data_IF_914426629219
#
_entry.id   IF_914426629219
#
_cell.length_a   1.000
_cell.length_b   1.000
_cell.length_c   1.000
_cell.angle_alpha   90.00
_cell.angle_beta   90.00
_cell.angle_gamma   90.00
#
_symmetry.space_group_name_H-M   'P 1'
#
loop_
_entity.id
_entity.type
_entity.pdbx_description
1 polymer ?
#
# COMPACT_ATOMS: atom_id res chain seq x y z
N UNK A 1 -34.04 -26.04 3.35
CA UNK A 1 -32.48 -25.60 3.30
C UNK A 1 -32.75 -24.25 2.84
N UNK A 2 -32.34 -23.46 3.04
CA UNK A 2 -32.22 -22.23 2.70
C UNK A 2 -30.45 -21.89 1.47
N UNK A 3 -30.94 -21.37 0.44
CA UNK A 3 -30.19 -20.87 -0.27
C UNK A 3 -29.65 -19.37 -0.02
N UNK A 4 -28.23 -19.27 0.35
CA UNK A 4 -27.62 -18.18 1.21
C UNK A 4 -26.49 -17.84 1.44
N UNK A 5 -25.95 -19.32 1.85
CA UNK A 5 -24.78 -18.86 2.43
C UNK A 5 -23.79 -19.53 1.64
N UNK A 6 -22.95 -18.70 0.92
CA UNK A 6 -21.75 -18.57 0.81
C UNK A 6 -20.69 -19.47 1.85
N UNK A 7 -20.01 -20.62 1.33
CA UNK A 7 -18.96 -21.29 2.15
C UNK A 7 -18.06 -20.40 1.81
N UNK A 8 -17.38 -19.77 2.56
CA UNK A 8 -16.29 -18.96 2.70
C UNK A 8 -15.15 -19.51 1.78
N UNK A 9 -14.36 -19.69 1.13
CA UNK A 9 -13.25 -20.42 0.67
C UNK A 9 -12.04 -19.91 1.77
N UNK A 10 -11.38 -20.91 2.34
CA UNK A 10 -11.19 -21.21 3.43
C UNK A 10 -9.73 -20.69 3.68
N UNK A 11 -8.93 -20.04 2.15
CA UNK A 11 -7.63 -19.79 2.28
C UNK A 11 -7.23 -18.19 2.53
N UNK A 12 -6.20 -18.08 2.81
CA UNK A 12 -5.85 -16.16 3.22
C UNK A 12 -6.28 -15.58 1.72
N UNK A 13 -5.57 -16.08 0.48
CA UNK A 13 -5.75 -15.71 -0.69
C UNK A 13 -7.36 -14.99 -1.12
N UNK A 14 -8.16 -15.90 -0.68
CA UNK A 14 -10.12 -15.66 -0.86
C UNK A 14 -10.14 -14.77 -0.17
N UNK A 15 -10.02 -14.78 1.02
CA UNK A 15 -10.38 -13.74 1.84
C UNK A 15 -10.00 -12.81 1.67
N UNK A 16 -8.73 -12.36 1.52
CA UNK A 16 -8.49 -11.40 0.59
C UNK A 16 -8.68 -10.53 -0.98
N UNK A 17 -9.26 -11.51 -1.77
CA UNK A 17 -9.75 -11.51 -3.04
C UNK A 17 -11.38 -11.32 -2.59
N UNK A 18 -11.62 -11.74 -1.78
CA UNK A 18 -13.22 -11.25 -1.21
C UNK A 18 -13.40 -9.85 -0.61
N UNK A 19 -12.45 -9.58 0.15
CA UNK A 19 -12.09 -8.18 1.24
C UNK A 19 -12.32 -7.00 -0.04
N UNK A 20 -11.35 -7.33 -0.87
CA UNK A 20 -11.30 -6.36 -2.08
C UNK A 20 -12.07 -5.77 -2.75
N UNK A 21 -13.16 -7.39 -2.96
CA UNK A 21 -14.41 -6.97 -3.72
C UNK A 21 -15.29 -6.47 -3.38
N UNK A 22 -15.55 -7.11 -1.58
CA UNK A 22 -16.01 -5.50 -0.97
C UNK A 22 -15.84 -4.28 -0.96
N UNK A 23 -14.69 -3.66 -0.98
CA UNK A 23 -14.21 -2.45 -0.83
C UNK A 23 -14.53 -2.20 -2.14
N UNK A 24 -14.40 -2.51 -3.22
CA UNK A 24 -14.86 -1.88 -5.00
C UNK A 24 -16.33 -1.76 -4.43
N UNK A 25 -17.31 -1.86 -3.53
CA UNK A 25 -18.25 -2.33 -3.40
C UNK A 25 -18.72 -1.14 -2.18
N UNK A 26 -18.35 -0.64 -1.54
CA UNK A 26 -17.77 0.39 -0.58
C UNK A 26 -18.21 -0.34 0.54
N UNK A 27 -18.22 -1.52 0.45
CA UNK A 27 -18.78 -2.29 1.60
C UNK A 27 -17.61 -2.38 2.57
N UNK A 28 -17.41 -1.63 3.63
CA UNK A 28 -15.58 -1.48 3.99
C UNK A 28 -16.01 -2.47 5.45
N UNK A 29 -17.12 -3.00 6.08
CA UNK A 29 -17.26 -3.47 7.09
C UNK A 29 -17.13 -5.07 7.47
N UNK A 30 -17.69 -5.51 5.85
CA UNK A 30 -17.55 -6.79 5.65
C UNK A 30 -15.95 -6.90 4.79
N UNK A 31 -15.33 -6.02 4.08
CA UNK A 31 -13.85 -5.96 3.95
C UNK A 31 -13.02 -6.01 4.87
N UNK A 32 -13.44 -5.94 6.05
CA UNK A 32 -12.43 -5.66 7.22
C UNK A 32 -12.86 -7.06 8.20
N UNK A 33 -13.68 -7.85 7.88
CA UNK A 33 -14.26 -8.88 8.31
C UNK A 33 -13.34 -10.00 8.17
N UNK A 34 -13.00 -10.08 6.45
CA UNK A 34 -12.26 -10.44 5.35
C UNK A 34 -10.62 -10.22 5.88
N UNK A 35 -10.01 -8.97 5.91
CA UNK A 35 -8.93 -9.32 6.25
C UNK A 35 -8.43 -10.03 7.61
N UNK A 36 -9.51 -9.33 8.69
CA UNK A 36 -9.50 -9.59 10.14
C UNK A 36 -9.71 -11.48 10.22
N UNK A 37 -10.03 -11.99 9.28
CA UNK A 37 -10.27 -13.70 8.82
C UNK A 37 -8.75 -14.40 8.10
N UNK A 38 -8.69 -13.47 7.12
CA UNK A 38 -7.31 -13.73 7.24
C UNK A 38 -6.17 -13.70 7.95
N UNK A 39 -5.99 -12.64 9.04
CA UNK A 39 -5.09 -12.36 10.11
C UNK A 39 -5.59 -13.84 10.86
N UNK A 40 -6.45 -13.98 11.64
CA UNK A 40 -6.94 -15.13 12.54
C UNK A 40 -6.36 -16.53 11.86
N UNK A 41 -6.59 -16.72 10.38
CA UNK A 41 -5.93 -17.87 9.58
C UNK A 41 -4.91 -18.33 9.39
N UNK A 42 -3.92 -16.99 9.45
CA UNK A 42 -2.79 -16.99 9.04
C UNK A 42 -2.11 -15.81 9.71
N UNK A 43 -1.64 -15.74 10.81
CA UNK A 43 -1.07 -14.62 11.97
C UNK A 43 0.18 -13.72 11.31
N UNK A 44 0.87 -14.18 10.46
CA UNK A 44 1.82 -13.60 9.64
C UNK A 44 1.70 -13.34 8.14
N UNK A 45 0.37 -13.13 7.96
CA UNK A 45 0.18 -12.99 5.96
C UNK A 45 0.24 -11.47 6.19
N UNK A 46 1.12 -11.07 6.16
CA UNK A 46 1.74 -9.62 5.31
C UNK A 46 0.58 -9.24 4.56
N UNK A 47 0.38 -9.54 3.45
CA UNK A 47 -0.66 -9.18 2.68
C UNK A 47 -1.83 -9.00 3.93
N UNK A 48 -2.21 -9.69 4.28
CA UNK A 48 -3.90 -9.31 5.01
C UNK A 48 -3.41 -8.08 6.02
N UNK A 49 -2.18 -7.90 6.83
CA UNK A 49 -1.94 -6.27 7.04
C UNK A 49 -2.03 -5.45 6.52
N UNK A 50 -0.83 -5.01 5.73
CA UNK A 50 -1.20 -4.41 4.28
C UNK A 50 -2.39 -3.91 4.06
N UNK A 51 -3.39 -4.78 3.66
CA UNK A 51 -4.54 -4.66 3.08
C UNK A 51 -5.43 -4.08 4.23
N UNK A 52 -5.26 -3.92 5.25
CA UNK A 52 -6.26 -3.94 6.46
C UNK A 52 -5.69 -2.67 6.96
N UNK A 53 -4.48 -2.59 6.83
CA UNK A 53 -3.53 -0.84 7.50
C UNK A 53 -4.44 0.14 6.17
N UNK A 54 -4.42 -0.73 5.16
CA UNK A 54 -4.75 0.49 4.08
C UNK A 54 -6.07 1.31 4.23
N UNK A 55 -7.14 0.40 4.47
CA UNK A 55 -8.66 0.21 4.94
C UNK A 55 -8.56 1.00 6.35
N UNK A 56 -7.91 0.71 7.07
CA UNK A 56 -7.69 1.93 8.25
C UNK A 56 -7.22 3.19 8.26
N UNK A 57 -6.89 3.32 7.64
CA UNK A 57 -6.29 4.69 7.04
C UNK A 57 -7.13 5.39 6.28
N UNK A 58 -7.90 4.62 5.24
CA UNK A 58 -8.94 5.62 4.57
C UNK A 58 -10.27 6.06 5.68
N UNK A 59 -10.34 4.95 6.51
CA UNK A 59 -11.28 5.24 7.56
C UNK A 59 -10.84 6.42 8.54
N UNK A 60 -9.31 6.85 8.57
CA UNK A 60 -8.81 7.57 9.63
C UNK A 60 -8.37 7.10 11.09
N UNK A 61 -8.19 5.59 10.90
CA UNK A 61 -8.04 4.80 12.01
C UNK A 61 -6.58 4.80 12.10
N UNK A 62 -5.71 6.22 12.02
CA UNK A 62 -4.32 6.25 11.61
C UNK A 62 -3.41 5.28 12.83
N UNK A 63 -3.62 5.16 14.07
CA UNK A 63 -2.58 4.47 14.85
C UNK A 63 -2.61 2.84 14.73
N UNK A 64 -3.99 2.18 14.06
CA UNK A 64 -4.32 0.68 13.97
C UNK A 64 -3.60 0.80 12.31
N UNK A 65 -3.75 1.41 11.30
CA UNK A 65 -3.17 1.76 10.32
C UNK A 65 -1.49 1.40 10.25
N UNK A 66 -0.71 2.05 10.96
CA UNK A 66 0.52 1.82 11.35
C UNK A 66 0.71 0.89 11.81
N UNK A 67 0.24 0.49 13.39
CA UNK A 67 0.59 -0.63 13.95
C UNK A 67 0.22 -2.00 13.18
N UNK A 68 -0.57 -2.18 11.72
CA UNK A 68 -0.62 -2.92 10.77
C UNK A 68 0.52 -2.78 9.59
N UNK A 69 0.97 -1.46 9.39
CA UNK A 69 1.99 -1.56 8.29
C UNK A 69 3.59 -2.20 9.48
N UNK A 70 3.46 -1.43 10.40
CA UNK A 70 4.34 -2.33 11.47
C UNK A 70 5.04 -3.44 11.56
N UNK A 71 3.55 -4.35 11.61
CA UNK A 71 3.68 -5.93 11.99
C UNK A 71 3.98 -6.53 10.62
N UNK A 72 3.61 -5.47 9.24
CA UNK A 72 4.13 -6.07 7.59
C UNK A 72 5.33 -5.70 7.36
N UNK A 73 5.70 -4.71 8.04
CA UNK A 73 7.49 -4.61 7.80
C UNK A 73 7.99 -5.98 9.01
N UNK A 74 8.18 -6.14 9.95
CA UNK A 74 8.52 -6.79 10.76
C UNK A 74 8.62 -8.15 9.94
N UNK A 75 7.81 -8.65 9.54
CA UNK A 75 7.35 -10.15 8.85
C UNK A 75 7.88 -10.19 7.75
N UNK A 76 8.35 -9.15 6.45
CA UNK A 76 8.86 -8.92 5.38
C UNK A 76 9.47 -7.79 5.23
N UNK A 77 10.87 -7.66 5.72
CA UNK A 77 11.21 -6.51 5.34
C UNK A 77 11.82 -5.94 3.97
N UNK A 78 11.56 -6.88 3.61
CA UNK A 78 11.92 -6.66 2.13
C UNK A 78 10.67 -6.47 1.12
N UNK A 79 9.45 -6.33 1.74
CA UNK A 79 7.98 -5.90 1.09
C UNK A 79 8.09 -4.64 0.48
N UNK A 80 8.40 -3.62 -0.56
CA UNK A 80 8.40 -2.42 -0.47
C UNK A 80 7.11 -1.77 -0.30
N UNK A 81 6.14 -2.67 -0.55
CA UNK A 81 4.70 -1.88 -0.75
C UNK A 81 4.02 -1.41 1.11
N UNK A 82 4.55 -2.51 1.93
CA UNK A 82 4.38 -2.02 3.32
C UNK A 82 5.08 -0.69 3.56
N UNK A 83 6.47 -0.60 3.26
CA UNK A 83 7.27 0.79 3.29
C UNK A 83 6.13 1.95 3.13
N UNK A 84 6.01 2.07 1.14
CA UNK A 84 5.18 2.87 1.14
C UNK A 84 4.10 2.89 1.49
N UNK A 85 3.29 1.96 1.38
CA UNK A 85 1.74 2.45 2.55
C UNK A 85 2.23 3.35 4.19
N UNK A 86 3.00 3.12 4.45
CA UNK A 86 3.58 3.46 5.85
C UNK A 86 4.31 5.06 5.54
N UNK A 87 4.97 5.71 4.70
CA UNK A 87 4.88 6.41 4.26
C UNK A 87 4.08 7.49 3.75
N UNK A 88 3.13 6.92 3.09
CA UNK A 88 1.57 7.70 2.44
C UNK A 88 0.96 8.11 4.33
N UNK A 89 0.90 7.01 5.19
CA UNK A 89 0.69 7.43 5.81
C UNK A 89 0.79 8.62 7.05
N UNK A 90 2.28 8.24 7.10
CA UNK A 90 2.93 9.91 7.73
C UNK A 90 3.16 11.19 6.84
N UNK A 91 2.94 10.68 5.80
CA UNK A 91 2.62 12.47 4.78
C UNK A 91 0.89 12.79 4.84
N UNK A 92 -0.03 11.57 5.56
CA UNK A 92 -0.96 12.54 6.08
C UNK A 92 -1.16 13.02 7.50
N UNK A 93 -0.26 12.54 8.34
CA UNK A 93 -0.03 13.12 9.59
C UNK A 93 1.14 14.35 9.73
N UNK A 94 1.57 14.66 8.44
CA UNK A 94 2.72 15.54 8.35
C UNK A 94 3.92 15.39 8.96
N UNK A 95 4.31 13.72 8.81
CA UNK A 95 5.62 13.38 9.30
C UNK A 95 6.42 12.98 8.29
N UNK A 96 6.88 14.68 7.37
CA UNK A 96 7.57 14.34 6.18
C UNK A 96 8.81 13.59 5.91
N UNK A 97 9.52 13.74 7.32
CA UNK A 97 11.27 13.14 6.85
C UNK A 97 10.74 11.61 7.36
N UNK A 98 9.86 11.04 8.42
CA UNK A 98 9.57 9.51 8.02
C UNK A 98 9.05 9.40 6.66
N UNK A 99 8.29 9.70 5.99
CA UNK A 99 7.80 9.52 4.68
C UNK A 99 8.79 9.54 4.01
N UNK A 100 9.70 10.58 3.72
CA UNK A 100 10.65 10.16 2.80
C UNK A 100 11.68 8.99 3.21
N UNK A 101 11.85 8.62 3.89
CA UNK A 101 12.71 7.53 4.40
C UNK A 101 12.22 6.61 4.10
N UNK A 102 10.57 6.46 4.53
CA UNK A 102 10.05 4.99 4.22
C UNK A 102 10.08 5.19 2.13
N UNK A 103 9.79 5.95 1.50
CA UNK A 103 9.53 6.13 -0.01
C UNK A 103 10.85 5.64 -0.55
N UNK A 104 12.32 6.12 0.37
CA UNK A 104 13.42 5.28 -0.05
C UNK A 104 13.50 4.01 -0.14
N UNK A 105 12.71 3.68 0.98
CA UNK A 105 13.55 2.53 1.27
C UNK A 105 12.32 1.41 0.58
N UNK A 106 10.73 2.16 -0.04
CA UNK A 106 10.26 1.02 -1.19
C UNK A 106 11.02 1.14 -2.38
N UNK A 107 11.57 2.36 -2.43
CA UNK A 107 12.63 2.86 -3.85
C UNK A 107 13.55 1.40 -4.14
N UNK A 108 14.33 1.82 -2.97
CA UNK A 108 15.44 0.50 -2.57
C UNK A 108 15.10 -0.93 -3.17
N UNK A 109 14.27 -1.15 -2.34
CA UNK A 109 13.52 -2.49 -2.45
C UNK A 109 12.89 -2.81 -3.84
N UNK A 110 12.11 -2.06 -4.78
CA UNK A 110 11.50 -2.33 -5.76
C UNK A 110 11.66 -0.72 -7.09
N UNK A 111 12.85 -0.65 -7.37
CA UNK A 111 13.45 0.43 -8.46
C UNK A 111 12.40 0.85 -9.43
N UNK A 112 11.71 0.21 -9.87
CA UNK A 112 10.40 0.57 -10.58
C UNK A 112 9.44 0.74 -10.46
N UNK A 113 8.91 1.15 -8.69
CA UNK A 113 8.09 1.54 -8.26
C UNK A 113 7.71 3.28 -8.18
N UNK A 114 6.79 3.87 -9.68
CA UNK A 114 6.62 4.18 -10.20
C UNK A 114 5.55 5.58 -8.82
N UNK A 115 4.52 5.00 -8.49
CA UNK A 115 4.32 5.58 -7.51
C UNK A 115 4.37 5.81 -6.18
N UNK A 116 5.74 5.62 -5.98
CA UNK A 116 6.46 5.59 -4.75
C UNK A 116 7.23 6.95 -5.02
N UNK A 117 8.11 7.09 -6.30
CA UNK A 117 8.67 8.38 -6.58
C UNK A 117 7.53 9.43 -6.81
N UNK A 118 6.27 9.15 -7.51
CA UNK A 118 5.33 10.37 -7.82
C UNK A 118 5.34 11.12 -6.01
N UNK A 119 4.75 10.09 -5.01
CA UNK A 119 4.71 10.59 -3.43
C UNK A 119 5.71 11.47 -3.04
N UNK A 120 7.13 10.73 -3.65
CA UNK A 120 8.76 11.22 -2.83
C UNK A 120 8.61 12.65 -3.41
N UNK A 121 8.60 12.62 -5.06
CA UNK A 121 9.05 13.77 -5.79
C UNK A 121 7.75 15.14 -5.14
N UNK A 122 6.19 14.65 -4.84
CA UNK A 122 5.58 15.85 -4.71
C UNK A 122 6.02 16.43 -3.29
N UNK A 123 6.00 15.47 -2.22
CA UNK A 123 6.93 15.79 -1.13
C UNK A 123 7.99 16.76 -1.19
N UNK A 124 9.27 16.27 -1.71
CA UNK A 124 10.05 17.26 -1.98
C UNK A 124 9.59 18.63 -2.69
N UNK A 125 8.78 19.18 -3.90
CA UNK A 125 7.74 20.10 -4.01
C UNK A 125 7.32 21.00 -2.98
N UNK A 126 6.63 20.61 -2.07
CA UNK A 126 6.30 20.54 -0.75
C UNK A 126 7.12 21.53 -0.10
N UNK A 127 8.42 20.88 0.10
CA UNK A 127 9.33 21.47 0.58
C UNK A 127 10.56 22.69 0.24
N UNK A 128 10.36 22.82 -1.66
CA UNK A 128 10.78 23.56 -1.89
C UNK A 128 12.16 22.95 -2.74
N UNK A 129 12.26 21.89 -2.78
CA UNK A 129 13.73 20.83 -3.34
C UNK A 129 13.29 20.57 -4.58
N UNK A 130 13.01 21.46 -5.20
CA UNK A 130 12.40 21.15 -7.04
C UNK A 130 13.37 20.38 -7.78
N UNK A 131 15.06 20.49 -7.72
CA UNK A 131 15.56 19.17 -8.57
C UNK A 131 15.12 17.99 -8.03
N UNK A 132 15.30 17.45 -6.83
CA UNK A 132 15.36 16.23 -6.69
C UNK A 132 13.39 15.92 -6.43
N UNK A 133 12.70 16.82 -6.57
CA UNK A 133 11.47 16.83 -7.23
C UNK A 133 11.11 16.32 -8.42
N UNK A 134 12.13 17.31 -9.33
CA UNK A 134 11.98 17.05 -10.93
C UNK A 134 12.27 15.27 -10.92
N UNK A 135 13.58 15.05 -10.85
CA UNK A 135 13.91 13.75 -10.60
C UNK A 135 13.04 13.00 -10.21
N UNK A 136 12.08 12.76 -9.72
CA UNK A 136 11.61 12.03 -9.25
C UNK A 136 9.63 11.90 -9.96
N UNK A 137 9.94 12.68 -10.27
CA UNK A 137 8.56 13.04 -11.12
C UNK A 137 9.15 12.95 -12.57
N UNK A 138 10.08 12.64 -13.05
CA UNK A 138 9.99 12.23 -14.18
C UNK A 138 10.55 10.85 -14.90
N UNK A 139 11.24 10.43 -13.26
CA UNK A 139 11.39 8.74 -13.17
C UNK A 139 10.17 8.26 -13.18
N UNK A 140 9.25 8.75 -12.37
CA UNK A 140 7.44 8.29 -12.07
C UNK A 140 6.87 8.15 -13.86
N UNK A 141 6.90 9.40 -14.66
CA UNK A 141 6.58 9.61 -15.53
C UNK A 141 7.03 8.51 -16.74
N UNK A 142 8.56 8.08 -16.54
CA UNK A 142 9.22 7.11 -17.52
C UNK A 142 8.77 5.89 -16.90
N UNK A 143 8.13 5.49 -15.99
CA UNK A 143 7.73 4.25 -15.33
C UNK A 143 6.50 3.56 -15.54
N UNK A 144 5.72 4.67 -16.07
CA UNK A 144 4.46 4.44 -16.54
C UNK A 144 4.53 3.09 -17.70
N UNK A 145 3.36 2.51 -18.00
CA UNK A 145 3.39 1.45 -19.11
C UNK A 145 3.46 2.28 -20.32
N UNK A 146 2.68 3.13 -20.58
CA UNK A 146 2.29 3.61 -21.83
C UNK A 146 4.41 4.78 -22.21
N UNK A 147 4.94 5.28 -21.71
CA UNK A 147 6.23 5.56 -21.75
C UNK A 147 7.05 4.19 -21.81
N UNK A 148 7.19 2.93 -21.42
CA UNK A 148 8.27 2.08 -21.56
C UNK A 148 7.74 1.40 -23.03
N UNK A 149 6.93 1.46 -23.34
CA UNK A 149 6.51 1.01 -24.71
C UNK A 149 7.17 1.92 -25.60
N UNK A 150 7.39 2.83 -25.86
CA UNK A 150 7.86 3.76 -26.58
C UNK A 150 9.41 3.84 -26.49
N UNK A 151 9.92 3.67 -25.70
CA UNK A 151 11.50 3.55 -25.73
C UNK A 151 12.16 2.49 -25.95
N UNK A 152 11.42 1.40 -26.60
CA UNK A 152 11.83 0.07 -26.97
C UNK A 152 11.40 -0.85 -27.93
N UNK A 153 11.38 0.74 -28.93
CA UNK A 153 10.93 0.71 -30.72
C UNK A 153 11.71 2.08 -30.94
N UNK A 154 12.54 2.91 -30.32
CA UNK A 154 13.81 3.15 -30.77
C UNK A 154 15.08 3.14 -30.30
#
# INVERSE_FOLDING_TARGET
>A
MLPGQLQPSQSVAALLRQGQAYLDQQRSDEALACFNHAIRLEPNSVAAYVKRGVLYQQRGQLNRALADFNRAIRLAPTFALAYYSRGMLYTRQGHFYLALADFDEALRLHPSFAAAYNNRGLLYLQQGQLTSALADLEQAQYLQPANQAIAKIL
#
